data_IF_236613782245
#
_entry.id   IF_236613782245
#
_cell.length_a   1.000
_cell.length_b   1.000
_cell.length_c   1.000
_cell.angle_alpha   90.00
_cell.angle_beta   90.00
_cell.angle_gamma   90.00
#
_symmetry.space_group_name_H-M   'P 1'
#
loop_
_entity.id
_entity.type
_entity.pdbx_description
1 polymer ?
#
# COMPACT_ATOMS: atom_id res chain seq x y z
N UNK A 1 33.91 44.59 59.77
CA UNK A 1 33.77 43.25 59.53
C UNK A 1 35.23 41.92 59.48
N UNK A 2 34.62 41.08 60.36
CA UNK A 2 35.99 40.27 60.72
C UNK A 2 36.22 39.23 60.10
N UNK A 3 37.49 39.08 59.72
CA UNK A 3 38.07 37.84 58.40
C UNK A 3 36.90 36.88 58.36
N UNK A 4 36.63 35.97 59.83
CA UNK A 4 35.59 34.98 59.70
C UNK A 4 34.37 35.34 59.48
N UNK A 5 34.15 36.13 59.31
CA UNK A 5 32.70 36.79 58.69
C UNK A 5 32.53 36.87 57.72
N UNK A 6 33.36 37.20 57.00
CA UNK A 6 33.69 37.23 55.36
C UNK A 6 33.56 35.67 54.86
N UNK A 7 34.33 34.80 55.80
CA UNK A 7 34.95 33.70 55.19
C UNK A 7 33.49 32.67 55.17
N UNK A 8 32.95 32.80 56.07
CA UNK A 8 31.81 32.15 56.57
C UNK A 8 30.23 32.95 55.66
N UNK A 9 29.85 34.01 55.07
CA UNK A 9 29.57 34.73 53.97
C UNK A 9 29.69 33.54 52.57
N UNK A 10 31.47 33.75 52.22
CA UNK A 10 31.67 33.16 50.88
C UNK A 10 31.20 31.53 50.98
N UNK A 11 31.44 30.87 52.51
CA UNK A 11 30.87 29.36 52.34
C UNK A 11 29.42 29.30 52.14
N UNK A 12 28.82 30.05 52.35
CA UNK A 12 27.01 29.78 52.68
C UNK A 12 26.64 30.37 51.24
N UNK A 13 27.40 31.17 50.41
CA UNK A 13 26.51 31.56 49.29
C UNK A 13 27.40 30.44 48.13
N UNK A 14 28.30 29.86 48.51
CA UNK A 14 28.85 28.53 48.33
C UNK A 14 27.57 27.57 48.24
N UNK A 15 27.14 27.21 49.19
CA UNK A 15 26.64 26.00 49.63
C UNK A 15 25.31 26.12 48.87
N UNK A 16 24.56 27.53 49.24
CA UNK A 16 23.51 28.13 48.37
C UNK A 16 23.16 27.71 46.84
N UNK A 17 24.40 28.26 46.01
CA UNK A 17 24.66 27.65 44.69
C UNK A 17 24.74 26.35 44.92
N UNK A 18 24.77 25.43 45.25
CA UNK A 18 24.98 24.49 45.03
C UNK A 18 23.65 23.55 45.85
N UNK A 19 23.28 24.48 46.35
CA UNK A 19 21.65 23.49 46.70
C UNK A 19 20.52 23.88 45.72
N UNK A 20 20.39 24.84 44.75
CA UNK A 20 20.12 25.74 44.13
C UNK A 20 20.49 25.00 42.65
N UNK A 21 21.29 24.34 42.53
CA UNK A 21 22.21 23.50 41.34
C UNK A 21 21.45 22.07 41.67
N UNK A 22 21.54 21.49 42.98
CA UNK A 22 20.73 20.23 42.68
C UNK A 22 19.23 20.56 42.42
N UNK A 23 18.74 21.29 43.21
CA UNK A 23 17.13 21.47 42.61
C UNK A 23 16.77 21.47 40.78
N UNK A 24 17.62 22.16 40.58
CA UNK A 24 17.51 22.08 39.21
C UNK A 24 17.72 20.82 38.48
N UNK A 25 19.12 20.10 38.70
CA UNK A 25 18.90 19.04 38.50
C UNK A 25 17.81 18.15 38.59
N UNK A 26 17.40 17.90 40.04
CA UNK A 26 16.29 17.28 40.67
C UNK A 26 15.16 17.56 39.35
N UNK A 27 14.80 19.06 39.46
CA UNK A 27 13.71 18.89 38.45
C UNK A 27 14.00 18.71 37.12
N UNK A 28 15.17 18.91 36.05
CA UNK A 28 15.26 18.15 35.20
C UNK A 28 14.80 16.82 34.87
N UNK A 29 15.82 15.83 36.23
CA UNK A 29 15.20 14.88 35.92
C UNK A 29 13.82 14.47 35.95
N UNK A 30 12.57 14.68 36.93
CA UNK A 30 11.57 14.47 37.20
C UNK A 30 11.21 15.33 35.53
N UNK A 31 10.92 16.18 35.32
CA UNK A 31 10.93 16.33 33.59
C UNK A 31 11.11 15.41 32.63
N UNK A 32 12.42 14.79 32.53
CA UNK A 32 12.96 13.84 31.56
C UNK A 32 11.94 12.68 32.05
N UNK A 33 11.94 11.63 33.25
CA UNK A 33 11.10 11.08 33.35
C UNK A 33 9.74 11.21 33.02
N UNK A 34 8.76 11.92 33.30
CA UNK A 34 7.68 12.37 32.43
C UNK A 34 7.71 12.17 31.09
N UNK A 35 8.55 12.62 30.40
CA UNK A 35 8.67 12.87 28.94
C UNK A 35 8.61 11.22 28.60
N UNK A 36 9.70 10.35 28.82
CA UNK A 36 9.83 9.00 29.03
C UNK A 36 8.25 8.19 28.76
N UNK A 37 8.02 8.85 30.15
CA UNK A 37 6.46 7.54 30.52
C UNK A 37 5.50 8.28 29.35
N UNK A 38 5.32 9.39 28.88
CA UNK A 38 4.85 10.04 27.68
C UNK A 38 5.25 9.30 26.14
N UNK A 39 6.41 9.09 26.35
CA UNK A 39 7.03 8.86 24.67
C UNK A 39 7.05 6.95 24.94
N UNK A 40 6.85 6.23 26.26
CA UNK A 40 6.38 4.96 26.32
C UNK A 40 5.25 4.46 26.01
N UNK A 41 3.95 5.73 26.23
CA UNK A 41 2.50 4.99 26.45
C UNK A 41 2.42 5.41 24.24
N UNK A 42 2.86 6.57 24.29
CA UNK A 42 2.87 6.57 22.45
C UNK A 42 3.35 5.57 21.73
N UNK A 43 4.39 4.70 22.59
CA UNK A 43 5.15 3.82 21.60
C UNK A 43 4.11 2.56 21.64
N UNK A 44 3.92 2.16 22.78
CA UNK A 44 2.25 1.53 23.37
C UNK A 44 1.32 1.13 22.62
N UNK A 45 0.88 2.59 22.24
CA UNK A 45 -0.09 3.38 21.21
C UNK A 45 0.15 2.33 19.86
N UNK A 46 1.24 3.22 18.95
CA UNK A 46 1.79 2.96 17.91
C UNK A 46 1.94 1.53 17.48
N UNK A 47 2.37 0.56 18.56
CA UNK A 47 2.58 -0.90 18.79
C UNK A 47 1.11 -1.65 18.28
N UNK A 48 -0.01 -1.35 18.72
CA UNK A 48 -1.36 -1.40 18.37
C UNK A 48 -1.88 -1.44 17.37
N UNK A 49 -1.53 -0.07 16.84
CA UNK A 49 -1.99 0.30 15.16
C UNK A 49 -1.59 -0.20 14.21
N UNK A 50 -0.11 -0.81 14.81
CA UNK A 50 1.20 -1.87 13.78
C UNK A 50 0.62 -2.97 13.56
N UNK A 51 0.05 -3.70 14.65
CA UNK A 51 -0.63 -5.02 14.82
C UNK A 51 -2.00 -4.83 13.72
N UNK A 52 -2.85 -4.11 14.18
CA UNK A 52 -3.88 -3.55 13.58
C UNK A 52 -3.90 -3.75 11.98
N UNK A 53 -3.01 -2.89 11.47
CA UNK A 53 -2.50 -3.40 10.17
C UNK A 53 -1.66 -4.12 10.03
N UNK A 54 -1.21 -4.89 10.47
CA UNK A 54 -0.83 -5.93 9.88
C UNK A 54 -1.63 -7.21 9.52
N UNK A 55 -2.80 -7.29 10.58
CA UNK A 55 -3.77 -8.36 10.35
C UNK A 55 -4.45 -7.85 9.17
N UNK A 56 -4.70 -6.43 9.41
CA UNK A 56 -5.64 -5.90 8.19
C UNK A 56 -4.95 -6.35 6.44
N UNK A 57 -3.81 -6.11 6.37
CA UNK A 57 -2.90 -6.25 5.14
C UNK A 57 -2.98 -7.94 4.79
N UNK A 58 -2.97 -9.16 5.67
CA UNK A 58 -2.42 -10.22 5.62
C UNK A 58 -4.25 -10.68 5.21
N UNK A 59 -5.25 -10.11 5.67
CA UNK A 59 -6.68 -10.61 5.43
C UNK A 59 -6.82 -10.15 4.49
N UNK A 60 -6.39 -8.90 3.69
CA UNK A 60 -6.22 -8.07 2.16
C UNK A 60 -5.70 -8.93 0.97
N UNK A 61 -4.59 -9.75 1.97
CA UNK A 61 -3.65 -10.53 0.80
C UNK A 61 -4.61 -11.67 0.63
N UNK A 62 -4.68 -12.16 1.67
CA UNK A 62 -5.69 -13.64 1.20
C UNK A 62 -6.82 -13.15 0.29
N UNK A 63 -7.45 -12.25 0.45
CA UNK A 63 -8.91 -11.93 -0.27
C UNK A 63 -8.30 -11.67 -1.85
N UNK A 64 -7.33 -10.76 -1.89
CA UNK A 64 -6.32 -11.12 -3.48
C UNK A 64 -6.14 -11.79 -3.73
N UNK A 65 -5.25 -12.92 -3.00
CA UNK A 65 -4.88 -14.00 -4.08
C UNK A 65 -5.90 -15.15 -3.84
N UNK A 66 -7.29 -15.47 -3.15
CA UNK A 66 -8.00 -15.87 -3.69
C UNK A 66 -9.08 -15.35 -4.97
N UNK A 67 -9.04 -14.33 -5.09
CA UNK A 67 -9.42 -14.03 -6.17
C UNK A 67 -8.39 -13.95 -7.28
N UNK A 68 -7.46 -13.79 -7.20
CA UNK A 68 -6.29 -14.40 -8.10
C UNK A 68 -6.10 -15.60 -8.83
N UNK A 69 -6.31 -16.45 -8.13
CA UNK A 69 -6.75 -17.94 -7.76
C UNK A 69 -8.26 -18.04 -8.73
N UNK A 70 -9.08 -17.75 -8.16
CA UNK A 70 -10.26 -17.79 -9.05
C UNK A 70 -10.42 -17.76 -10.34
N UNK A 71 -10.03 -16.37 -10.77
CA UNK A 71 -9.48 -15.66 -12.15
C UNK A 71 -8.46 -17.40 -13.09
N UNK A 72 -7.29 -17.29 -12.46
CA UNK A 72 -6.39 -18.31 -12.87
C UNK A 72 -7.41 -19.50 -13.12
N UNK A 73 -8.45 -19.92 -12.74
CA UNK A 73 -8.76 -21.16 -12.60
C UNK A 73 -9.99 -21.26 -13.99
N UNK A 74 -11.03 -20.28 -13.59
CA UNK A 74 -12.04 -20.31 -14.26
C UNK A 74 -11.69 -18.96 -15.67
N UNK A 75 -10.89 -18.08 -15.47
CA UNK A 75 -10.62 -17.66 -16.51
C UNK A 75 -11.70 -15.96 -16.04
N UNK A 76 -11.33 -14.88 -16.82
CA UNK A 76 -12.13 -13.95 -16.93
C UNK A 76 -13.28 -13.57 -18.77
N UNK A 77 -14.36 -14.14 -18.44
CA UNK A 77 -15.08 -13.51 -19.64
C UNK A 77 -15.39 -12.29 -19.86
N UNK A 78 -14.97 -11.15 -21.15
CA UNK A 78 -15.37 -9.76 -21.61
C UNK A 78 -15.93 -9.75 -22.40
N UNK A 79 -17.33 -9.17 -22.61
CA UNK A 79 -17.74 -8.68 -23.41
C UNK A 79 -17.51 -7.41 -24.61
N UNK A 80 -17.13 -7.97 -25.85
CA UNK A 80 -16.83 -6.85 -26.71
C UNK A 80 -17.39 -6.30 -27.38
N UNK A 81 -18.31 -5.37 -27.68
CA UNK A 81 -18.80 -4.73 -28.82
C UNK A 81 -18.41 -5.15 -30.29
N UNK A 82 -19.35 -5.50 -31.11
CA UNK A 82 -19.04 -6.41 -32.25
C UNK A 82 -19.37 -5.39 -33.34
N UNK A 83 -18.44 -4.08 -33.90
CA UNK A 83 -18.74 -3.66 -34.61
C UNK A 83 -18.21 -3.82 -36.32
N UNK A 84 -18.45 -5.39 -36.55
CA UNK A 84 -17.70 -5.75 -37.67
C UNK A 84 -16.90 -6.29 -37.61
N UNK A 85 -16.17 -6.48 -36.82
CA UNK A 85 -14.61 -7.05 -36.71
C UNK A 85 -14.44 -8.10 -37.92
N UNK A 86 -13.55 -8.36 -38.54
CA UNK A 86 -13.32 -9.96 -39.18
C UNK A 86 -12.35 -10.51 -38.24
N UNK A 87 -12.86 -11.05 -36.93
CA UNK A 87 -12.47 -11.66 -36.16
C UNK A 87 -13.49 -13.32 -36.27
N UNK A 88 -12.66 -14.17 -36.12
CA UNK A 88 -13.21 -15.98 -36.23
C UNK A 88 -13.38 -16.10 -34.37
N UNK A 89 -14.48 -16.74 -34.48
CA UNK A 89 -14.27 -17.80 -33.33
C UNK A 89 -12.97 -18.44 -33.20
N UNK A 90 -12.50 -18.48 -31.89
CA UNK A 90 -11.09 -19.27 -31.49
C UNK A 90 -9.69 -18.19 -31.96
N UNK A 91 -10.01 -16.94 -32.68
CA UNK A 91 -9.10 -16.02 -32.66
C UNK A 91 -8.49 -15.48 -31.73
N UNK A 92 -6.90 -15.43 -31.22
CA UNK A 92 -6.72 -14.81 -30.41
C UNK A 92 -6.88 -13.07 -30.83
N UNK A 93 -6.82 -12.42 -29.62
CA UNK A 93 -7.23 -11.00 -29.21
C UNK A 93 -5.82 -10.46 -28.29
N UNK A 94 -5.20 -9.16 -28.11
CA UNK A 94 -4.14 -9.17 -27.64
C UNK A 94 -4.77 -8.12 -26.69
N UNK A 95 -4.00 -7.75 -25.32
CA UNK A 95 -3.98 -6.73 -24.19
C UNK A 95 -2.29 -6.13 -24.21
N UNK A 96 -2.63 -4.88 -24.62
CA UNK A 96 -2.05 -3.42 -24.88
C UNK A 96 -2.07 -2.64 -24.05
N UNK A 97 -1.00 -2.44 -23.14
CA UNK A 97 -1.07 -1.11 -22.50
C UNK A 97 -0.61 0.16 -23.48
N UNK A 98 -1.48 1.15 -23.44
CA UNK A 98 -1.80 2.69 -24.10
C UNK A 98 -1.81 3.54 -23.28
N UNK A 99 -0.97 4.57 -22.91
CA UNK A 99 -0.66 5.87 -21.96
C UNK A 99 -1.24 4.77 -20.51
N UNK A 100 -2.42 5.29 -19.74
CA UNK A 100 -2.51 5.24 -18.33
C UNK A 100 -3.89 3.45 -18.54
N UNK A 101 -3.80 2.94 -19.77
CA UNK A 101 -5.55 2.54 -19.74
C UNK A 101 -4.38 0.87 -20.89
N UNK A 102 -5.33 -0.43 -20.53
CA UNK A 102 -5.42 -1.47 -21.18
C UNK A 102 -6.35 -1.20 -21.84
N UNK A 103 -5.69 -1.98 -23.87
CA UNK A 103 -6.88 -1.93 -24.20
C UNK A 103 -6.37 -3.16 -25.21
N UNK A 104 -7.94 -3.96 -25.25
CA UNK A 104 -7.72 -5.04 -26.34
C UNK A 104 -7.61 -4.64 -27.73
N UNK A 105 -6.66 -5.44 -28.51
CA UNK A 105 -6.61 -5.29 -29.86
C UNK A 105 -6.42 -6.78 -30.68
N UNK A 106 -7.20 -6.54 -32.10
CA UNK A 106 -6.68 -8.14 -32.66
C UNK A 106 -5.79 -8.28 -33.32
N UNK A 107 -5.45 -9.49 -34.21
CA UNK A 107 -3.95 -9.17 -34.44
C UNK A 107 -3.21 -8.71 -35.85
N UNK A 108 -3.94 -7.78 -36.06
CA UNK A 108 -3.92 -6.16 -37.03
C UNK A 108 -3.38 -5.22 -36.13
N UNK A 109 -3.88 -5.53 -34.70
CA UNK A 109 -3.82 -3.78 -33.68
C UNK A 109 -4.90 -2.89 -34.58
N UNK A 110 -6.25 -3.68 -34.62
CA UNK A 110 -7.27 -2.87 -34.86
C UNK A 110 -7.69 -2.64 -33.50
N UNK A 111 -8.32 -1.53 -32.41
CA UNK A 111 -8.47 -0.89 -31.16
C UNK A 111 -9.88 -1.68 -31.61
N UNK A 112 -10.17 -3.05 -30.45
CA UNK A 112 -11.72 -3.23 -30.24
C UNK A 112 -12.66 -2.75 -29.01
N UNK A 113 -12.02 -2.63 -28.13
CA UNK A 113 -12.21 -2.46 -26.57
C UNK A 113 -11.16 -1.38 -25.60
N UNK A 114 -11.71 -1.36 -24.29
CA UNK A 114 -11.05 -0.92 -23.42
C UNK A 114 -11.43 -1.95 -22.03
N UNK A 115 -10.09 -2.42 -21.73
CA UNK A 115 -10.37 -3.45 -20.41
C UNK A 115 -10.80 -2.59 -19.30
N UNK A 116 -12.22 -3.61 -18.55
CA UNK A 116 -12.83 -2.95 -17.17
C UNK A 116 -11.36 -2.91 -16.48
N UNK A 117 -12.32 -1.36 -15.64
CA UNK A 117 -11.41 -1.28 -14.63
C UNK A 117 -10.86 -2.43 -13.25
N UNK A 118 -11.92 -2.76 -13.18
CA UNK A 118 -12.57 -3.81 -11.93
C UNK A 118 -11.04 -5.49 -12.28
N UNK A 119 -11.37 -5.11 -13.80
CA UNK A 119 -10.14 -6.33 -14.64
C UNK A 119 -8.90 -6.05 -14.37
N UNK A 120 -8.71 -4.57 -14.58
CA UNK A 120 -7.57 -4.13 -14.60
C UNK A 120 -7.04 -4.22 -13.46
N UNK A 121 -8.01 -3.91 -12.09
CA UNK A 121 -7.31 -3.23 -10.72
C UNK A 121 -7.21 -5.16 -10.15
N UNK A 122 -7.60 -6.12 -10.67
CA UNK A 122 -7.40 -7.63 -10.08
C UNK A 122 -5.69 -7.54 -10.72
N UNK A 123 -5.50 -7.71 -11.92
CA UNK A 123 -4.82 -8.12 -12.90
C UNK A 123 -3.76 -7.07 -13.21
N UNK A 124 -3.38 -5.98 -12.76
CA UNK A 124 -2.55 -4.61 -13.14
C UNK A 124 -1.25 -5.29 -13.29
N UNK A 125 -0.72 -6.14 -12.00
CA UNK A 125 0.14 -6.69 -12.12
C UNK A 125 0.72 -7.96 -13.39
N UNK A 126 -0.05 -8.78 -13.21
CA UNK A 126 -0.17 -9.82 -13.94
C UNK A 126 -0.20 -8.94 -15.42
N UNK A 127 -1.07 -8.46 -15.90
CA UNK A 127 -1.21 -7.43 -17.14
C UNK A 127 0.41 -6.53 -17.53
N UNK A 128 1.09 -6.49 -16.68
CA UNK A 128 2.34 -5.10 -17.10
C UNK A 128 3.32 -6.35 -17.31
N UNK A 129 3.40 -7.34 -16.58
CA UNK A 129 4.60 -8.56 -16.79
C UNK A 129 4.82 -9.40 -17.95
N UNK A 130 3.30 -9.78 -18.52
CA UNK A 130 3.03 -10.68 -19.88
C UNK A 130 2.54 -9.78 -20.61
N UNK A 131 2.34 -10.66 -21.83
CA UNK A 131 1.63 -10.11 -23.12
C UNK A 131 0.36 -11.11 -23.63
N UNK A 132 -0.67 -10.91 -22.51
CA UNK A 132 -2.03 -11.79 -22.16
C UNK A 132 -2.27 -12.02 -23.77
N UNK A 133 -2.59 -13.11 -24.41
CA UNK A 133 -3.44 -13.28 -25.37
C UNK A 133 -4.92 -13.78 -24.34
N UNK A 134 -6.27 -12.98 -24.75
CA UNK A 134 -7.67 -13.13 -24.89
C UNK A 134 -7.69 -14.09 -26.06
N UNK A 135 -8.78 -15.12 -25.93
CA UNK A 135 -9.64 -16.03 -26.83
C UNK A 135 -10.65 -15.55 -27.09
N UNK A 136 -11.22 -15.13 -28.20
CA UNK A 136 -12.49 -15.29 -28.80
C UNK A 136 -13.29 -16.45 -28.18
N UNK A 137 -14.33 -16.32 -27.91
CA UNK A 137 -15.33 -17.70 -27.56
C UNK A 137 -15.92 -17.87 -28.33
N UNK A 138 -16.90 -16.94 -28.01
CA UNK A 138 -18.46 -16.26 -29.23
C UNK A 138 -18.26 -15.38 -29.94
N UNK A 139 -18.83 -15.15 -31.15
CA UNK A 139 -19.13 -14.44 -31.76
C UNK A 139 -21.13 -14.14 -32.47
N UNK A 140 -21.15 -12.94 -32.09
CA UNK A 140 -22.54 -12.39 -32.14
C UNK A 140 -22.80 -11.05 -32.94
N UNK A 141 -23.92 -10.59 -33.41
CA UNK A 141 -23.91 -9.68 -34.42
C UNK A 141 -23.97 -8.37 -33.79
N UNK A 142 -23.66 -8.47 -32.51
CA UNK A 142 -23.48 -7.40 -31.34
C UNK A 142 -22.51 -7.56 -30.09
N UNK A 143 -22.25 -8.95 -29.91
CA UNK A 143 -21.13 -8.99 -29.11
C UNK A 143 -20.16 -9.89 -29.57
N UNK A 144 -18.83 -9.95 -28.95
CA UNK A 144 -17.69 -10.91 -29.09
C UNK A 144 -17.54 -11.25 -27.86
N UNK A 145 -17.66 -12.33 -26.92
CA UNK A 145 -17.34 -12.76 -25.87
C UNK A 145 -15.89 -13.44 -26.12
N UNK A 146 -15.10 -12.92 -25.37
CA UNK A 146 -13.28 -13.27 -25.37
C UNK A 146 -12.93 -14.08 -23.81
N UNK A 147 -12.59 -14.83 -23.55
CA UNK A 147 -12.27 -15.41 -22.68
C UNK A 147 -10.79 -15.11 -22.48
N UNK A 148 -10.70 -13.94 -21.18
CA UNK A 148 -8.96 -14.31 -20.71
C UNK A 148 -8.29 -15.36 -19.77
N UNK A 149 -7.56 -16.22 -20.25
CA UNK A 149 -6.41 -16.96 -19.75
C UNK A 149 -5.13 -16.33 -19.04
N UNK A 150 -5.04 -16.24 -18.20
CA UNK A 150 -3.57 -16.26 -17.02
C UNK A 150 -3.09 -17.59 -16.78
N UNK A 151 -2.16 -17.75 -18.32
CA UNK A 151 -1.06 -18.84 -17.68
C UNK A 151 0.09 -18.70 -16.56
N UNK A 152 0.18 -19.73 -15.71
CA UNK A 152 1.13 -19.66 -15.24
C UNK A 152 2.65 -19.23 -15.93
#
# INVERSE_FOLDING_TARGET
MGREEFEKKILNNYVKKKENHIENLKNKALNMNKNIEKEIDTMKKNKQVLEKLKQKKSMLLNQYNYLLNKVKDEGIFINIRNNNYSIKQWENLFIIKQNKEFIIVNKKGEYLDTLQKEVVDILYNELIEKRYSLMAMRISTRIIVARLIIKN
#
